data_IF_876218582811
#
_entry.id   IF_876218582811
#
_cell.length_a   1.000
_cell.length_b   1.000
_cell.length_c   1.000
_cell.angle_alpha   90.00
_cell.angle_beta   90.00
_cell.angle_gamma   90.00
#
_symmetry.space_group_name_H-M   'P 1'
#
loop_
_entity.id
_entity.type
_entity.pdbx_description
1 polymer ?
#
# COMPACT_ATOMS: atom_id res chain seq x y z
N UNK A 1 -33.12 11.38 -15.34
CA UNK A 1 -32.38 10.40 -15.07
C UNK A 1 -31.82 11.04 -13.92
N UNK A 2 -32.49 9.87 -12.84
CA UNK A 2 -32.60 10.69 -11.21
C UNK A 2 -30.51 9.61 -10.95
N UNK A 3 -29.62 10.72 -11.42
CA UNK A 3 -28.52 10.25 -10.77
C UNK A 3 -28.18 9.90 -9.03
N UNK A 4 -27.97 8.59 -8.94
CA UNK A 4 -28.12 8.03 -7.73
C UNK A 4 -26.72 8.35 -7.15
N UNK A 5 -27.09 9.14 -5.82
CA UNK A 5 -25.74 9.60 -5.06
C UNK A 5 -24.73 8.08 -4.84
N UNK A 6 -23.21 8.08 -4.90
CA UNK A 6 -21.81 7.45 -4.07
C UNK A 6 -22.62 6.30 -3.17
N UNK A 7 -23.08 7.20 -2.31
CA UNK A 7 -23.72 6.54 -0.79
C UNK A 7 -24.82 5.50 -1.21
N UNK A 8 -26.27 6.10 -1.73
CA UNK A 8 -27.27 5.27 -2.21
C UNK A 8 -26.78 3.91 -2.96
N UNK A 9 -25.58 3.95 -3.92
CA UNK A 9 -24.83 2.45 -5.08
C UNK A 9 -24.53 2.38 -4.03
N UNK A 10 -23.62 2.41 -3.04
CA UNK A 10 -23.02 1.35 -2.00
C UNK A 10 -23.85 1.14 -1.31
N UNK A 11 -25.07 1.44 -0.66
CA UNK A 11 -26.06 0.82 0.02
C UNK A 11 -26.51 -0.04 -1.19
N UNK A 12 -27.44 0.11 -2.30
CA UNK A 12 -27.65 -1.14 -2.96
C UNK A 12 -27.07 -2.37 -3.16
N UNK A 13 -25.33 -2.05 -2.77
CA UNK A 13 -24.63 -3.05 -3.31
C UNK A 13 -24.19 -3.61 -1.75
N UNK A 14 -24.88 -3.41 -0.26
CA UNK A 14 -24.49 -3.63 0.75
C UNK A 14 -25.81 -4.66 1.05
N UNK A 15 -27.12 -4.01 0.72
CA UNK A 15 -28.10 -4.51 0.81
C UNK A 15 -28.43 -5.89 0.42
N UNK A 16 -28.08 -6.02 -0.59
CA UNK A 16 -27.40 -7.50 -1.29
C UNK A 16 -26.75 -8.25 -0.60
N UNK A 17 -26.22 -8.25 0.55
CA UNK A 17 -25.08 -8.75 1.11
C UNK A 17 -23.48 -8.70 0.53
N UNK A 18 -23.03 -8.27 -0.33
CA UNK A 18 -22.26 -7.96 -1.08
C UNK A 18 -21.19 -6.44 0.07
N UNK A 19 -19.95 -7.42 0.55
CA UNK A 19 -19.32 -6.53 1.34
C UNK A 19 -18.17 -5.54 0.49
N UNK A 20 -17.90 -4.60 0.93
CA UNK A 20 -16.92 -3.78 -0.08
C UNK A 20 -15.98 -3.49 1.04
N UNK A 21 -14.85 -3.62 0.17
CA UNK A 21 -13.28 -3.06 1.18
C UNK A 21 -12.55 -2.45 -0.04
N UNK A 22 -11.52 -1.74 0.84
CA UNK A 22 -10.27 -0.69 0.23
C UNK A 22 -9.03 -1.79 0.44
N UNK A 23 -8.39 -1.52 -0.78
CA UNK A 23 -7.18 -2.44 -1.05
C UNK A 23 -6.23 -0.88 -1.44
N UNK A 24 -5.20 -0.36 -0.66
CA UNK A 24 -4.17 0.54 -0.89
C UNK A 24 -3.05 0.19 -0.48
N UNK A 25 -2.04 1.04 -1.11
CA UNK A 25 -0.48 1.03 -0.68
C UNK A 25 -1.00 1.96 0.36
N UNK A 26 -1.61 3.13 0.79
CA UNK A 26 -1.62 4.21 1.93
C UNK A 26 -1.84 3.50 3.12
N UNK A 27 -1.46 4.18 3.92
CA UNK A 27 -1.74 4.13 5.61
C UNK A 27 -2.99 4.61 5.77
N UNK A 28 -3.75 3.85 7.08
CA UNK A 28 -4.64 4.08 7.13
C UNK A 28 -5.79 5.18 7.57
N UNK A 29 -5.04 5.88 8.12
CA UNK A 29 -5.15 7.31 8.65
C UNK A 29 -4.81 8.55 8.00
N UNK A 30 -4.47 8.10 6.84
CA UNK A 30 -4.40 9.11 5.22
C UNK A 30 -5.00 8.92 4.73
N UNK A 31 -6.21 8.02 4.71
CA UNK A 31 -7.22 7.69 3.87
C UNK A 31 -8.44 8.39 4.21
N UNK A 32 -8.64 10.07 3.92
CA UNK A 32 -9.50 10.81 4.21
C UNK A 32 -10.39 11.08 2.98
N UNK A 33 -9.90 10.79 1.63
CA UNK A 33 -11.30 10.65 0.80
C UNK A 33 -12.04 10.32 0.34
N UNK A 34 -12.51 9.25 1.11
CA UNK A 34 -13.79 8.69 1.00
C UNK A 34 -14.88 9.48 1.88
N UNK A 35 -15.66 10.54 2.00
CA UNK A 35 -16.35 11.00 2.25
C UNK A 35 -17.64 10.22 3.54
N UNK A 36 -18.66 10.40 3.15
CA UNK A 36 -19.77 9.49 3.80
C UNK A 36 -19.96 7.67 3.13
N UNK A 37 -18.81 7.18 2.86
CA UNK A 37 -18.70 6.36 2.14
C UNK A 37 -18.04 5.06 3.35
N UNK A 38 -18.85 3.72 3.65
CA UNK A 38 -18.58 2.93 4.70
C UNK A 38 -17.94 1.86 4.35
N UNK A 39 -17.09 1.43 4.50
CA UNK A 39 -16.51 -0.40 4.14
C UNK A 39 -16.37 -1.21 5.31
N UNK A 40 -16.35 -2.16 4.76
CA UNK A 40 -16.42 -3.62 5.20
C UNK A 40 -14.80 -3.80 6.30
N UNK A 41 -13.99 -3.33 5.35
CA UNK A 41 -12.18 -3.63 6.30
C UNK A 41 -11.77 -2.96 4.82
N UNK A 42 -10.33 -2.95 5.29
CA UNK A 42 -9.23 -1.91 4.70
C UNK A 42 -7.88 -3.43 4.66
N UNK A 43 -7.35 -3.70 3.17
CA UNK A 43 -6.37 -3.86 3.65
C UNK A 43 -5.30 -2.33 2.91
N UNK A 44 -4.42 -1.99 3.63
CA UNK A 44 -3.47 -1.15 3.50
C UNK A 44 -2.13 -1.71 3.48
N UNK A 45 -1.02 -0.56 2.95
CA UNK A 45 0.31 -0.64 3.36
C UNK A 45 0.99 -2.02 2.06
N UNK A 46 -0.14 -1.84 0.72
CA UNK A 46 0.36 -2.64 -0.25
C UNK A 46 -0.24 -4.35 0.43
N UNK A 47 -1.05 -4.25 1.66
CA UNK A 47 -1.55 -6.33 2.48
C UNK A 47 -0.72 -6.15 3.38
N UNK A 48 0.12 -5.17 3.91
CA UNK A 48 0.77 -5.71 5.27
C UNK A 48 -0.22 -5.11 6.26
N UNK A 49 -1.07 -4.69 6.32
CA UNK A 49 -1.73 -4.63 7.65
C UNK A 49 -3.59 -4.45 6.69
N UNK A 50 -4.32 -5.55 8.04
CA UNK A 50 -5.65 -5.62 7.34
C UNK A 50 -6.41 -4.84 8.52
N UNK A 51 -7.59 -4.67 7.90
CA UNK A 51 -8.48 -4.44 9.01
C UNK A 51 -10.09 -4.43 8.89
N UNK A 52 -10.37 -4.82 9.70
CA UNK A 52 -12.24 -5.20 9.66
C UNK A 52 -12.61 -3.75 10.27
N UNK A 53 -13.87 -3.00 9.69
CA UNK A 53 -14.11 -1.95 9.91
C UNK A 53 -13.01 -0.95 10.10
N UNK A 54 -12.84 -0.21 10.22
CA UNK A 54 -11.04 0.53 10.60
C UNK A 54 -10.61 0.75 11.99
N UNK A 55 -11.19 0.02 13.49
CA UNK A 55 -10.46 -0.30 14.24
C UNK A 55 -10.05 -1.89 14.85
N UNK A 56 -10.74 -2.65 13.78
CA UNK A 56 -9.73 -4.34 14.00
C UNK A 56 -9.30 -4.58 13.47
N UNK A 57 -7.73 -4.77 13.57
CA UNK A 57 -6.90 -5.45 12.94
C UNK A 57 -6.51 -6.72 12.62
N UNK A 58 -6.49 -7.43 11.76
CA UNK A 58 -7.01 -8.95 11.56
C UNK A 58 -5.37 -9.41 11.00
N UNK A 59 -4.46 -8.60 10.39
CA UNK A 59 -3.46 -8.86 10.13
C UNK A 59 -2.10 -8.07 10.34
N UNK A 60 -1.17 -8.00 10.37
CA UNK A 60 0.07 -7.39 10.44
C UNK A 60 1.15 -8.12 9.84
N UNK A 61 2.15 -7.53 8.98
CA UNK A 61 3.33 -7.91 8.68
C UNK A 61 4.52 -6.76 8.35
N UNK A 62 5.40 -6.70 9.14
CA UNK A 62 6.06 -6.03 9.44
C UNK A 62 7.74 -6.24 8.57
N UNK A 63 8.18 -5.18 7.94
CA UNK A 63 9.67 -5.62 7.68
C UNK A 63 10.47 -6.33 8.72
N UNK A 64 11.30 -7.47 8.14
CA UNK A 64 11.72 -8.09 9.22
C UNK A 64 12.82 -6.66 9.77
N UNK A 65 13.40 -6.86 11.02
CA UNK A 65 14.16 -6.19 11.89
C UNK A 65 16.17 -6.81 10.91
N UNK A 66 15.89 -7.57 11.48
CA UNK A 66 17.30 -7.71 9.81
C UNK A 66 17.47 -6.92 8.56
N UNK A 67 16.00 -6.73 8.26
CA UNK A 67 16.27 -6.04 7.02
C UNK A 67 16.23 -4.22 7.18
N UNK A 68 15.91 -4.27 8.24
CA UNK A 68 16.14 -2.80 8.64
C UNK A 68 17.92 -2.34 9.12
N UNK A 69 18.08 -3.18 9.46
CA UNK A 69 19.43 -3.37 10.02
C UNK A 69 20.46 -3.19 9.12
N UNK A 70 20.17 -4.19 7.74
CA UNK A 70 20.41 -4.00 6.37
C UNK A 70 20.83 -2.47 6.18
N UNK A 71 19.24 -1.90 5.77
CA UNK A 71 19.16 -0.95 5.72
C UNK A 71 20.24 0.32 6.08
N UNK A 72 19.82 0.41 7.79
CA UNK A 72 21.12 0.98 8.63
C UNK A 72 22.63 1.54 7.83
N UNK A 73 22.87 -0.19 8.05
CA UNK A 73 23.92 -0.07 7.79
C UNK A 73 24.49 -0.16 5.87
N UNK A 74 23.52 -0.06 5.02
CA UNK A 74 23.66 0.45 3.67
C UNK A 74 23.50 1.68 3.52
N UNK A 75 22.94 2.50 4.39
CA UNK A 75 23.02 4.48 4.69
C UNK A 75 23.88 4.87 4.76
N UNK A 76 24.55 4.06 6.05
CA UNK A 76 25.96 4.76 6.55
C UNK A 76 27.27 4.38 6.30
N UNK A 77 27.25 3.07 5.44
CA UNK A 77 28.44 2.90 4.91
C UNK A 77 28.47 3.32 3.37
N UNK A 78 27.39 3.29 2.71
CA UNK A 78 27.42 3.15 0.94
C UNK A 78 26.52 4.54 0.31
N UNK A 79 25.23 5.08 1.16
CA UNK A 79 25.09 5.94 0.29
C UNK A 79 23.54 6.16 1.42
N UNK A 80 23.51 7.23 1.08
CA UNK A 80 22.31 7.99 1.98
C UNK A 80 20.96 8.40 1.14
N UNK A 81 19.63 7.93 1.48
CA UNK A 81 18.80 8.34 1.03
C UNK A 81 17.76 9.03 1.88
N UNK A 82 16.64 9.61 0.79
CA UNK A 82 15.21 9.94 2.13
C UNK A 82 14.52 8.84 1.83
N UNK A 83 14.25 8.04 3.19
CA UNK A 83 13.15 7.15 3.29
C UNK A 83 11.82 7.78 4.30
N UNK A 84 10.71 7.77 4.23
CA UNK A 84 9.95 7.43 5.16
C UNK A 84 9.81 5.84 6.13
N UNK A 85 9.21 6.03 6.96
CA UNK A 85 9.41 4.49 8.39
C UNK A 85 7.87 4.45 8.01
N UNK A 86 7.09 3.42 7.78
CA UNK A 86 5.77 3.90 8.02
C UNK A 86 5.43 2.91 9.16
N UNK A 87 5.14 3.32 10.11
CA UNK A 87 4.48 2.50 11.25
C UNK A 87 2.95 2.39 11.28
N UNK A 88 2.31 1.39 12.56
CA UNK A 88 1.13 1.54 12.74
C UNK A 88 0.39 2.78 13.05
N UNK A 89 0.91 3.71 13.67
CA UNK A 89 0.79 4.87 14.03
C UNK A 89 0.74 6.47 13.70
N UNK A 90 2.07 6.33 13.38
CA UNK A 90 3.02 7.09 12.84
C UNK A 90 3.85 7.17 11.34
N UNK A 91 4.35 8.26 10.91
CA UNK A 91 5.59 8.09 9.75
C UNK A 91 6.22 9.14 10.09
N UNK A 92 7.68 8.22 9.90
CA UNK A 92 8.70 9.24 10.25
C UNK A 92 9.74 9.32 9.15
N UNK A 93 10.72 10.41 8.93
CA UNK A 93 11.61 10.57 7.77
C UNK A 93 13.09 10.40 8.22
N UNK A 94 14.03 9.80 7.77
CA UNK A 94 15.40 10.02 8.25
C UNK A 94 15.83 11.20 7.96
N UNK A 95 15.64 12.23 6.82
CA UNK A 95 15.97 13.21 6.93
C UNK A 95 14.99 14.15 5.39
N UNK A 96 15.16 14.97 5.42
CA UNK A 96 14.07 15.74 4.36
C UNK A 96 15.32 16.47 2.76
N UNK A 97 14.71 16.61 1.85
CA UNK A 97 15.65 17.00 1.09
C UNK A 97 14.38 18.71 -0.23
N UNK A 98 15.30 18.87 -0.87
CA UNK A 98 14.44 20.07 -1.72
C UNK A 98 13.57 18.91 -2.49
N UNK A 99 13.48 17.65 -3.10
CA UNK A 99 12.95 16.72 -3.93
C UNK A 99 11.77 16.67 -2.89
N UNK A 100 11.88 15.69 -1.97
CA UNK A 100 11.04 15.02 -0.95
C UNK A 100 10.02 16.06 -0.69
N UNK A 101 10.24 17.66 -0.58
CA UNK A 101 9.74 18.68 -0.12
C UNK A 101 8.65 19.03 -1.52
N UNK A 102 8.85 18.49 -2.57
CA UNK A 102 8.31 19.30 -3.59
C UNK A 102 7.07 17.41 -4.28
N UNK A 103 8.04 16.35 -3.86
CA UNK A 103 6.68 15.44 -4.07
C UNK A 103 5.81 15.91 -2.60
N UNK A 104 5.97 16.12 -1.30
CA UNK A 104 5.10 16.20 -0.40
C UNK A 104 3.85 17.62 -1.06
N UNK A 105 4.59 18.39 -1.50
CA UNK A 105 3.76 19.53 -2.03
C UNK A 105 2.86 18.84 -3.19
N UNK A 106 3.47 18.28 -3.75
CA UNK A 106 2.70 17.78 -5.04
C UNK A 106 1.77 16.52 -5.05
N UNK A 107 2.01 15.99 -3.55
CA UNK A 107 0.95 14.95 -3.95
C UNK A 107 -0.04 15.28 -2.24
N UNK A 108 -0.21 16.50 -1.96
CA UNK A 108 -0.59 16.86 -1.13
C UNK A 108 -0.58 16.23 0.05
N UNK A 109 0.66 15.71 0.64
CA UNK A 109 1.24 14.67 1.44
C UNK A 109 1.55 15.46 2.81
N UNK A 110 1.28 15.15 3.99
CA UNK A 110 1.72 15.76 4.99
C UNK A 110 3.33 15.75 5.31
N UNK A 111 4.37 16.75 5.85
CA UNK A 111 5.82 16.53 5.54
C UNK A 111 5.72 15.27 6.75
N UNK A 112 6.13 14.56 6.94
CA UNK A 112 6.71 13.55 7.72
C UNK A 112 7.38 14.07 8.80
N UNK A 113 7.63 13.83 10.36
CA UNK A 113 8.67 14.35 11.40
C UNK A 113 9.96 13.51 11.17
N UNK A 114 10.94 14.28 10.81
CA UNK A 114 12.06 14.29 11.16
C UNK A 114 13.50 13.42 12.01
N UNK A 115 12.79 12.03 11.72
CA UNK A 115 14.01 11.24 13.04
C UNK A 115 15.08 10.51 12.65
N UNK A 116 16.20 10.39 13.51
CA UNK A 116 17.26 9.48 13.15
C UNK A 116 16.72 8.27 12.98
N UNK A 117 17.84 7.66 11.93
CA UNK A 117 17.55 6.56 11.13
C UNK A 117 16.80 5.38 12.01
N UNK A 118 17.92 5.33 13.76
CA UNK A 118 17.74 4.52 14.34
C UNK A 118 16.61 4.63 15.37
N UNK A 119 16.23 5.92 15.53
CA UNK A 119 14.79 5.84 16.33
C UNK A 119 13.67 5.65 15.37
N UNK A 120 13.53 5.40 14.31
CA UNK A 120 12.88 5.13 13.47
C UNK A 120 12.76 4.32 13.14
N UNK A 121 13.42 3.13 13.53
CA UNK A 121 13.32 2.11 13.13
C UNK A 121 13.10 0.80 14.46
N UNK A 122 13.24 1.87 15.29
CA UNK A 122 12.72 0.91 16.91
C UNK A 122 11.62 0.33 16.88
N UNK A 123 10.77 0.90 16.26
CA UNK A 123 9.08 -0.32 16.56
C UNK A 123 8.74 -0.73 15.23
N UNK A 124 8.20 -1.58 15.14
CA UNK A 124 7.90 -2.33 13.83
C UNK A 124 7.41 -1.60 13.18
N UNK A 125 7.99 -1.47 11.55
CA UNK A 125 8.15 -0.68 10.57
C UNK A 125 7.19 -1.76 9.37
N UNK A 126 6.07 -1.33 8.53
CA UNK A 126 5.04 -1.88 8.02
C UNK A 126 5.92 -1.84 6.47
N UNK A 127 6.15 -0.83 6.14
CA UNK A 127 6.88 0.20 4.35
C UNK A 127 7.74 0.82 4.94
N UNK A 128 8.62 1.19 3.94
CA UNK A 128 8.95 1.90 3.15
C UNK A 128 8.63 2.87 2.35
N UNK A 129 9.06 4.04 2.53
CA UNK A 129 8.64 5.03 1.09
C UNK A 129 9.91 5.61 0.68
N UNK A 130 11.00 5.08 -0.32
CA UNK A 130 11.97 5.34 0.14
C UNK A 130 12.16 6.33 -1.81
N UNK A 131 13.12 6.78 -1.33
CA UNK A 131 13.35 8.42 -2.57
C UNK A 131 14.15 8.04 -3.42
N UNK A 132 14.96 6.65 -3.97
CA UNK A 132 15.75 6.73 -4.91
C UNK A 132 15.35 6.00 -6.20
N UNK A 133 16.15 6.84 -7.23
CA UNK A 133 16.18 6.67 -8.40
C UNK A 133 15.68 5.07 -9.13
N UNK A 134 15.17 4.59 -10.12
CA UNK A 134 15.19 3.02 -10.81
C UNK A 134 16.29 2.40 -11.11
N UNK A 135 17.00 3.43 -11.36
CA UNK A 135 18.71 3.00 -11.65
C UNK A 135 19.49 2.46 -10.53
N UNK A 136 19.22 3.36 -9.03
CA UNK A 136 19.66 2.58 -7.87
C UNK A 136 19.13 1.37 -7.34
N UNK A 137 17.72 1.39 -7.48
CA UNK A 137 16.91 0.52 -7.02
C UNK A 137 17.27 -1.16 -7.33
N UNK A 138 17.88 -1.63 -8.38
CA UNK A 138 18.52 -2.89 -8.08
C UNK A 138 19.50 -3.31 -6.69
N UNK A 139 20.60 -2.46 -7.21
CA UNK A 139 21.60 -2.36 -6.32
C UNK A 139 21.29 -1.99 -4.33
N UNK A 140 20.35 -1.05 -4.59
CA UNK A 140 19.67 -1.26 -3.12
C UNK A 140 19.01 -2.41 -2.21
N UNK A 141 18.01 -2.68 -3.26
CA UNK A 141 17.35 -4.21 -3.07
C UNK A 141 18.40 -5.18 -2.90
N UNK A 142 19.56 -5.61 -3.61
CA UNK A 142 20.53 -6.16 -3.24
C UNK A 142 20.99 -6.40 -1.98
N UNK A 143 20.94 -5.04 -1.44
CA UNK A 143 21.37 -5.39 0.56
C UNK A 143 20.08 -5.85 0.97
N UNK A 144 18.98 -5.81 0.83
CA UNK A 144 17.45 -5.89 1.68
C UNK A 144 16.39 -6.77 0.99
N UNK A 145 17.40 -8.37 0.50
CA UNK A 145 16.68 -9.21 -0.08
C UNK A 145 15.35 -10.34 1.21
N UNK A 146 15.37 -9.18 2.10
CA UNK A 146 13.61 -10.01 2.98
C UNK A 146 13.07 -8.94 2.07
N UNK A 147 13.05 -7.85 1.62
CA UNK A 147 12.15 -7.11 1.22
C UNK A 147 11.79 -6.88 -0.53
N UNK A 148 10.79 -6.04 -1.06
CA UNK A 148 10.58 -6.04 -2.61
C UNK A 148 10.32 -4.52 -3.00
N UNK A 149 11.08 -4.10 -3.85
CA UNK A 149 10.36 -2.88 -4.36
C UNK A 149 8.99 -2.51 -5.11
N UNK A 150 8.03 -1.89 -5.41
CA UNK A 150 6.90 -1.58 -5.83
C UNK A 150 6.65 -0.44 -6.76
N UNK A 151 7.24 0.20 -7.23
CA UNK A 151 7.11 1.38 -7.89
C UNK A 151 6.06 1.33 -8.93
N UNK A 152 6.03 2.81 -8.30
CA UNK A 152 4.60 2.88 -8.82
C UNK A 152 4.20 4.12 -9.93
N UNK A 153 5.54 5.03 -8.55
CA UNK A 153 5.38 6.38 -9.29
C UNK A 153 7.19 6.72 -9.56
N UNK A 154 7.72 7.54 -10.62
CA UNK A 154 9.08 7.78 -11.37
C UNK A 154 10.06 8.20 -10.00
N UNK A 155 9.36 9.07 -8.87
CA UNK A 155 9.88 9.73 -7.85
C UNK A 155 10.29 9.04 -6.64
N UNK A 156 9.67 8.05 -6.48
CA UNK A 156 9.78 7.56 -5.59
C UNK A 156 9.24 5.75 -5.34
N UNK A 157 9.66 4.70 -4.20
CA UNK A 157 9.05 3.39 -4.59
C UNK A 157 8.88 2.99 -3.21
N UNK A 158 7.81 2.26 -3.01
CA UNK A 158 7.31 1.40 -1.75
C UNK A 158 8.44 0.28 -1.32
N UNK A 159 9.09 0.11 -0.37
CA UNK A 159 9.70 -1.12 0.00
C UNK A 159 8.77 -2.14 0.78
N UNK A 160 8.77 -3.10 0.77
CA UNK A 160 7.61 -3.94 1.43
C UNK A 160 7.99 -5.10 1.53
N UNK A 161 7.62 -5.88 2.78
CA UNK A 161 8.05 -7.24 3.08
C UNK A 161 8.38 -8.34 1.50
N UNK A 162 8.75 -9.12 1.25
CA UNK A 162 9.20 -10.15 0.34
C UNK A 162 7.68 -10.90 0.26
N UNK A 163 6.60 -10.84 -0.65
CA UNK A 163 5.46 -11.33 -0.77
C UNK A 163 4.57 -10.39 -0.37
N UNK A 164 4.84 -9.04 0.44
CA UNK A 164 3.96 -8.18 0.74
C UNK A 164 2.88 -7.57 -0.27
N UNK A 165 2.28 -8.14 -0.61
CA UNK A 165 0.98 -7.26 -1.83
C UNK A 165 -0.19 -7.36 -1.72
N UNK A 166 -0.82 -6.56 -2.29
CA UNK A 166 -2.71 -6.24 -2.09
C UNK A 166 -3.36 -8.04 -1.89
N UNK A 167 -2.87 -8.79 -2.63
CA UNK A 167 -3.70 -10.00 -2.88
C UNK A 167 -3.52 -11.14 -1.34
N UNK A 168 -2.56 -10.74 -0.37
CA UNK A 168 -2.05 -11.40 0.29
C UNK A 168 -3.52 -11.10 1.62
N UNK A 169 -3.16 -9.23 2.01
CA UNK A 169 -4.48 -8.46 2.05
C UNK A 169 -5.62 -9.46 2.10
N UNK A 170 -6.14 -9.37 0.47
CA UNK A 170 -7.52 -10.01 0.11
C UNK A 170 -7.82 -10.94 1.03
N UNK A 171 -6.63 -11.97 0.85
CA UNK A 171 -7.36 -13.47 1.14
C UNK A 171 -6.90 -13.76 3.21
N UNK A 172 -6.31 -12.56 3.73
CA UNK A 172 -6.72 -12.49 5.36
C UNK A 172 -8.06 -11.83 5.18
N UNK A 173 -8.60 -10.96 4.14
CA UNK A 173 -9.96 -10.42 4.85
C UNK A 173 -11.39 -11.64 4.35
N UNK A 174 -10.86 -12.42 3.08
CA UNK A 174 -11.81 -13.78 2.91
C UNK A 174 -11.75 -14.39 3.56
N UNK A 175 -10.32 -15.14 4.23
CA UNK A 175 -10.55 -16.13 5.66
C UNK A 175 -11.14 -15.78 6.58
N UNK A 176 -11.13 -14.44 7.00
CA UNK A 176 -12.02 -13.94 8.56
C UNK A 176 -13.25 -13.43 7.62
N UNK A 177 -13.77 -13.56 6.47
CA UNK A 177 -15.71 -13.83 6.48
C UNK A 177 -16.14 -14.79 5.94
N UNK A 178 -14.86 -15.86 5.72
CA UNK A 178 -15.59 -17.69 5.14
C UNK A 178 -16.01 -16.96 3.65
N UNK A 179 -15.28 -16.31 2.70
CA UNK A 179 -15.73 -15.61 1.57
C UNK A 179 -14.71 -16.92 0.21
N UNK A 180 -15.45 -17.26 -0.78
CA UNK A 180 -14.30 -17.67 -1.36
C UNK A 180 -13.84 -17.15 -2.71
N UNK A 181 -12.30 -17.24 -2.88
CA UNK A 181 -11.73 -15.99 -3.76
C UNK A 181 -12.96 -15.92 -5.47
N UNK A 182 -13.67 -16.95 -5.69
CA UNK A 182 -14.32 -16.99 -6.86
C UNK A 182 -15.51 -15.97 -6.47
N UNK A 183 -15.71 -15.65 -5.48
CA UNK A 183 -17.07 -15.00 -4.89
C UNK A 183 -16.63 -13.27 -5.10
N UNK A 184 -15.13 -12.91 -5.72
CA UNK A 184 -14.47 -11.95 -5.37
C UNK A 184 -14.50 -11.05 -7.06
N UNK A 185 -14.48 -9.91 -6.72
CA UNK A 185 -14.52 -8.76 -7.90
C UNK A 185 -13.46 -7.54 -7.28
N UNK A 186 -12.16 -7.67 -8.11
CA UNK A 186 -11.23 -6.59 -7.54
C UNK A 186 -11.42 -5.46 -8.61
N UNK A 187 -11.16 -4.21 -8.19
CA UNK A 187 -10.75 -2.84 -9.30
C UNK A 187 -9.63 -2.48 -9.13
N UNK A 188 -8.72 -1.79 -9.84
CA UNK A 188 -7.85 -1.38 -9.83
C UNK A 188 -6.95 -0.41 -10.68
N UNK A 189 -5.87 -0.21 -11.14
CA UNK A 189 -5.30 0.82 -12.07
C UNK A 189 -3.91 1.31 -11.93
N UNK A 190 -3.15 0.64 -10.70
CA UNK A 190 -1.81 0.97 -10.65
C UNK A 190 -1.10 -0.80 -10.75
N UNK A 191 0.23 -0.98 -10.91
CA UNK A 191 1.29 -1.78 -10.98
C UNK A 191 0.79 -2.51 -9.70
N UNK A 192 1.07 -1.76 -8.37
CA UNK A 192 0.67 -2.82 -7.26
C UNK A 192 -0.70 -3.50 -7.45
N UNK A 193 -1.51 -2.96 -8.23
CA UNK A 193 -2.74 -3.46 -8.27
C UNK A 193 -3.08 -5.05 -9.11
N UNK A 194 -2.00 -5.22 -9.77
CA UNK A 194 -1.86 -6.59 -10.37
C UNK A 194 -1.99 -7.92 -9.85
N UNK A 195 -1.54 -7.99 -8.57
CA UNK A 195 -1.40 -9.15 -7.78
C UNK A 195 -2.89 -9.62 -7.09
N UNK A 196 -3.99 -8.39 -7.10
CA UNK A 196 -5.38 -8.92 -6.59
C UNK A 196 -5.74 -8.71 -7.45
N UNK A 197 -5.94 -8.01 -8.54
CA UNK A 197 -6.64 -8.43 -10.36
C UNK A 197 -6.33 -10.18 -10.37
N UNK A 198 -5.25 -10.42 -10.44
CA UNK A 198 -4.79 -11.88 -10.80
C UNK A 198 -5.03 -13.05 -10.09
N UNK A 199 -5.87 -12.58 -8.98
CA UNK A 199 -5.99 -13.35 -7.91
C UNK A 199 -7.58 -13.41 -7.50
N UNK A 200 -8.11 -12.11 -7.76
CA UNK A 200 -9.82 -12.14 -7.66
C UNK A 200 -10.70 -13.04 -8.28
N UNK A 201 -11.81 -13.69 -8.38
CA UNK A 201 -12.38 -14.06 -9.25
C UNK A 201 -12.96 -13.83 -10.25
N UNK A 202 -13.24 -12.21 -9.96
CA UNK A 202 -13.19 -10.88 -11.60
C UNK A 202 -11.86 -10.31 -11.24
N UNK A 203 -11.17 -9.82 -11.91
CA UNK A 203 -10.39 -8.86 -12.09
C UNK A 203 -10.90 -7.56 -13.08
N UNK A 204 -10.90 -6.68 -12.52
CA UNK A 204 -11.24 -5.14 -13.64
C UNK A 204 -10.53 -4.34 -13.63
N UNK A 205 -9.85 -4.12 -14.31
CA UNK A 205 -8.77 -2.68 -14.96
C UNK A 205 -9.77 -1.17 -14.92
N UNK A 206 -9.27 -0.29 -13.98
CA UNK A 206 -10.12 1.31 -14.76
C UNK A 206 -9.87 1.43 -15.94
N UNK A 207 -10.17 2.41 -16.88
CA UNK A 207 -10.00 2.69 -17.89
C UNK A 207 -8.82 3.41 -17.79
N UNK A 208 -8.33 4.12 -17.07
CA UNK A 208 -7.16 4.80 -17.20
C UNK A 208 -6.18 4.07 -16.66
N UNK A 209 -6.56 2.87 -16.29
CA UNK A 209 -5.29 1.43 -15.67
C UNK A 209 -4.08 1.73 -16.49
N UNK A 210 -2.58 1.04 -16.07
CA UNK A 210 -1.82 1.31 -17.24
C UNK A 210 -2.04 -0.47 -18.12
N UNK A 211 -1.40 -0.23 -19.46
CA UNK A 211 -1.48 -1.06 -20.18
C UNK A 211 -1.38 -2.85 -19.75
N UNK A 212 -0.15 -2.87 -18.94
CA UNK A 212 0.24 -4.51 -18.24
C UNK A 212 -1.09 -4.56 -17.36
N UNK A 213 -1.85 -3.55 -16.37
CA UNK A 213 -3.00 -4.69 -15.82
C UNK A 213 -4.00 -4.58 -16.53
N UNK A 214 -4.28 -3.91 -17.75
CA UNK A 214 -5.40 -3.88 -18.73
C UNK A 214 -5.36 -5.14 -19.65
N UNK A 215 -3.95 -5.82 -19.76
CA UNK A 215 -4.00 -6.97 -20.45
C UNK A 215 -4.04 -8.50 -19.77
N UNK A 216 -4.12 -8.67 -18.62
CA UNK A 216 -4.53 -9.36 -17.34
C UNK A 216 -5.74 -8.87 -16.68
N UNK A 217 -6.74 -8.08 -16.77
CA UNK A 217 -7.53 -8.05 -16.36
C UNK A 217 -8.99 -8.74 -17.06
N UNK A 218 -10.23 -9.55 -16.45
CA UNK A 218 -11.19 -10.19 -17.37
C UNK A 218 -12.10 -8.66 -18.14
N UNK A 219 -12.14 -7.64 -17.08
CA UNK A 219 -12.86 -6.59 -17.87
C UNK A 219 -12.21 -5.42 -17.73
N UNK A 220 -12.46 -4.31 -18.63
CA UNK A 220 -11.86 -2.99 -18.67
C UNK A 220 -12.81 -1.81 -18.35
#
# INVERSE_FOLDING_TARGET
LHSTSRRQRQMCIRDRGIKVFIATGRHLQVINNLGDLEFDGYVTLNGSCCYIGRDRVIYRRMIPEIALEHLIKYQEEKETFPCIFVREKDMFINYNNQHTREVFRMLDFPEPVVKDIHEATREGVFQLIAFFSEQQEDRIMQALPECEATRWNPLFTDVVPVGGNKSIGMEKILAYFGISREETMAFGDGGNDIPIIKRAGIGIAMGNANQDLKEIADYI
#
